data_IF_197524311932
#
_entry.id   IF_197524311932
#
_cell.length_a   1.000
_cell.length_b   1.000
_cell.length_c   1.000
_cell.angle_alpha   90.00
_cell.angle_beta   90.00
_cell.angle_gamma   90.00
#
_symmetry.space_group_name_H-M   'P 1'
#
loop_
_entity.id
_entity.type
_entity.pdbx_description
1 polymer ?
#
# COMPACT_ATOMS: atom_id res chain seq x y z
N UNK A 1 -80.97 -4.95 4.47
CA UNK A 1 -79.77 -5.83 5.23
C UNK A 1 -78.61 -6.14 4.14
N UNK A 2 -77.09 -5.72 4.96
CA UNK A 2 -76.36 -5.13 4.13
C UNK A 2 -75.36 -6.01 3.43
N UNK A 3 -74.09 -5.34 2.65
CA UNK A 3 -73.15 -4.98 2.65
C UNK A 3 -72.34 -6.55 1.60
N UNK A 4 -72.05 -5.94 0.67
CA UNK A 4 -70.84 -6.76 -0.25
C UNK A 4 -69.57 -6.77 0.54
N UNK A 5 -69.12 -8.47 -0.13
CA UNK A 5 -68.22 -9.15 0.62
C UNK A 5 -67.01 -8.85 -0.89
N UNK A 6 -66.16 -7.93 -1.12
CA UNK A 6 -65.45 -7.74 -1.87
C UNK A 6 -63.89 -8.89 -1.38
N UNK A 7 -63.94 -10.04 -2.33
CA UNK A 7 -62.88 -10.74 -2.50
C UNK A 7 -61.58 -9.90 -2.47
N UNK A 8 -60.76 -9.33 -1.79
CA UNK A 8 -59.44 -8.69 -2.09
C UNK A 8 -58.88 -9.48 -2.93
N UNK A 9 -57.78 -9.42 -3.98
CA UNK A 9 -57.30 -10.14 -5.16
C UNK A 9 -55.62 -10.06 -3.84
N UNK A 10 -55.16 -10.99 -3.37
CA UNK A 10 -53.85 -11.23 -3.22
C UNK A 10 -52.96 -9.84 -3.90
N UNK A 11 -52.81 -9.08 -3.81
CA UNK A 11 -51.91 -8.61 -4.47
C UNK A 11 -50.29 -9.11 -4.84
N UNK A 12 -49.57 -8.64 -5.92
CA UNK A 12 -48.10 -9.69 -6.28
C UNK A 12 -47.04 -9.08 -4.79
N UNK A 13 -46.73 -9.56 -4.01
CA UNK A 13 -45.61 -9.30 -3.27
C UNK A 13 -44.69 -8.16 -3.84
N UNK A 14 -44.74 -7.07 -2.60
CA UNK A 14 -44.46 -6.02 -3.06
C UNK A 14 -42.59 -6.11 -3.92
N UNK A 15 -42.33 -5.47 -5.20
CA UNK A 15 -41.18 -5.43 -5.13
C UNK A 15 -40.19 -4.99 -4.39
N UNK A 16 -39.36 -5.66 -3.57
CA UNK A 16 -38.12 -5.23 -3.40
C UNK A 16 -37.78 -4.13 -4.34
N UNK A 17 -37.39 -3.77 -4.03
CA UNK A 17 -36.65 -2.52 -4.09
C UNK A 17 -35.34 -3.32 -5.12
N UNK A 18 -35.19 -3.39 -6.42
CA UNK A 18 -33.78 -3.84 -6.94
C UNK A 18 -32.85 -3.77 -6.05
N UNK A 19 -32.34 -4.39 -5.35
CA UNK A 19 -30.79 -4.19 -5.21
C UNK A 19 -29.89 -3.15 -5.63
N UNK A 20 -29.27 -1.94 -5.11
CA UNK A 20 -28.32 -1.37 -6.24
C UNK A 20 -27.23 -2.01 -5.55
N UNK A 21 -27.13 -3.46 -6.67
CA UNK A 21 -25.96 -4.03 -6.52
C UNK A 21 -24.96 -3.66 -7.21
N UNK A 22 -24.18 -2.64 -6.06
CA UNK A 22 -22.75 -2.55 -6.61
C UNK A 22 -21.84 -3.09 -8.08
N UNK A 23 -21.97 -2.95 -9.42
CA UNK A 23 -21.50 -2.80 -9.78
C UNK A 23 -20.10 -3.51 -10.34
N UNK A 24 -19.23 -3.44 -9.44
CA UNK A 24 -18.01 -3.99 -8.96
C UNK A 24 -18.07 -5.02 -8.45
N UNK A 25 -19.13 -5.54 -7.32
CA UNK A 25 -19.18 -6.14 -6.26
C UNK A 25 -20.11 -7.90 -7.30
N UNK A 26 -20.87 -7.38 -8.29
CA UNK A 26 -21.73 -7.89 -9.14
C UNK A 26 -20.95 -9.01 -10.10
N UNK A 27 -19.43 -8.47 -10.46
CA UNK A 27 -18.89 -9.45 -11.27
C UNK A 27 -17.99 -10.58 -10.08
N UNK A 28 -17.67 -11.84 -11.03
CA UNK A 28 -17.47 -12.85 -10.66
C UNK A 28 -15.83 -12.63 -10.59
N UNK A 29 -14.85 -13.91 -9.92
CA UNK A 29 -13.80 -14.33 -11.02
C UNK A 29 -14.14 -15.46 -11.89
N UNK A 30 -13.06 -15.39 -12.83
CA UNK A 30 -13.30 -16.21 -13.82
C UNK A 30 -12.85 -17.26 -13.35
N UNK A 31 -11.79 -17.29 -12.30
CA UNK A 31 -11.06 -19.08 -11.70
C UNK A 31 -12.79 -19.38 -11.08
N UNK A 32 -13.49 -18.70 -10.93
CA UNK A 32 -14.95 -19.50 -10.07
C UNK A 32 -15.97 -19.63 -11.05
N UNK A 33 -15.50 -19.36 -12.57
CA UNK A 33 -16.63 -19.97 -13.91
C UNK A 33 -17.55 -18.59 -14.41
N UNK A 34 -17.03 -17.31 -13.60
CA UNK A 34 -17.75 -16.32 -14.46
C UNK A 34 -16.81 -15.74 -15.19
N UNK A 35 -17.44 -15.75 -16.83
CA UNK A 35 -16.86 -15.79 -17.95
C UNK A 35 -16.91 -14.02 -18.34
N UNK A 36 -17.32 -13.51 -18.01
CA UNK A 36 -17.61 -12.20 -18.29
C UNK A 36 -16.49 -11.50 -18.18
N UNK A 37 -16.11 -11.43 -17.42
CA UNK A 37 -14.53 -10.50 -17.93
C UNK A 37 -13.61 -11.42 -19.11
N UNK A 38 -14.04 -11.90 -19.67
CA UNK A 38 -13.03 -12.73 -20.42
C UNK A 38 -13.47 -11.73 -21.97
N UNK A 39 -14.54 -10.91 -22.13
CA UNK A 39 -15.10 -10.08 -23.47
C UNK A 39 -14.22 -8.56 -22.70
N UNK A 40 -13.26 -8.30 -23.77
CA UNK A 40 -12.57 -7.16 -23.56
C UNK A 40 -12.88 -5.64 -23.51
N UNK A 41 -14.50 -5.74 -24.34
CA UNK A 41 -15.16 -4.06 -23.74
C UNK A 41 -15.32 -4.39 -22.69
N UNK A 42 -15.83 -5.91 -22.12
CA UNK A 42 -16.29 -5.61 -20.51
C UNK A 42 -15.19 -5.33 -19.86
N UNK A 43 -14.13 -5.83 -19.81
CA UNK A 43 -12.78 -5.51 -19.24
C UNK A 43 -12.90 -3.78 -19.33
N UNK A 44 -12.82 -3.46 -20.44
CA UNK A 44 -12.74 -1.26 -20.29
C UNK A 44 -13.26 -0.85 -19.46
N UNK A 45 -14.94 -1.15 -19.74
CA UNK A 45 -15.85 -0.95 -18.93
C UNK A 45 -15.59 -0.90 -17.13
N UNK A 46 -15.33 -1.93 -16.81
CA UNK A 46 -14.91 -2.43 -16.23
C UNK A 46 -13.82 -1.72 -15.36
N UNK A 47 -12.81 -1.74 -15.78
CA UNK A 47 -11.86 -0.73 -15.82
C UNK A 47 -11.80 0.63 -15.44
N UNK A 48 -13.07 1.40 -16.33
CA UNK A 48 -13.33 2.82 -16.06
C UNK A 48 -14.40 2.99 -14.88
N UNK A 49 -15.26 1.78 -14.67
CA UNK A 49 -15.76 1.56 -12.82
C UNK A 49 -14.68 1.60 -11.93
N UNK A 50 -14.09 0.88 -11.80
CA UNK A 50 -12.49 1.04 -10.42
C UNK A 50 -11.99 2.35 -10.44
N UNK A 51 -11.12 2.67 -11.56
CA UNK A 51 -10.76 4.53 -11.74
C UNK A 51 -11.56 5.17 -11.12
N UNK A 52 -13.19 5.36 -11.84
CA UNK A 52 -13.89 6.12 -11.31
C UNK A 52 -14.07 6.03 -9.71
N UNK A 53 -14.43 4.86 -9.02
CA UNK A 53 -14.54 4.57 -7.33
C UNK A 53 -13.32 4.85 -6.81
N UNK A 54 -12.31 4.87 -7.38
CA UNK A 54 -10.66 5.32 -6.50
C UNK A 54 -10.85 6.57 -7.22
N UNK A 55 -10.72 7.84 -7.95
CA UNK A 55 -11.36 8.75 -8.16
C UNK A 55 -11.52 9.23 -7.00
N UNK A 56 -13.14 9.02 -6.84
CA UNK A 56 -14.25 9.50 -5.73
C UNK A 56 -13.43 9.44 -4.09
N UNK A 57 -13.02 7.90 -4.04
CA UNK A 57 -12.43 7.77 -2.85
C UNK A 57 -11.11 8.72 -2.57
N UNK A 58 -10.09 9.12 -3.77
CA UNK A 58 -9.10 10.03 -3.79
C UNK A 58 -9.92 11.53 -3.24
N UNK A 59 -11.06 12.46 -4.00
CA UNK A 59 -11.81 12.93 -3.53
C UNK A 59 -12.58 13.35 -2.53
N UNK A 60 -12.73 12.43 -1.79
CA UNK A 60 -13.35 12.21 -0.14
C UNK A 60 -12.39 12.31 0.79
N UNK A 61 -10.70 12.39 0.69
CA UNK A 61 -9.63 12.43 1.44
C UNK A 61 -9.55 13.83 1.38
N UNK A 62 -9.81 14.46 0.50
CA UNK A 62 -9.64 16.07 0.58
C UNK A 62 -8.41 17.00 0.60
N UNK A 63 -7.10 15.86 1.35
CA UNK A 63 -5.89 16.14 1.59
C UNK A 63 -4.97 15.27 1.19
N UNK A 64 -3.52 15.25 0.66
CA UNK A 64 -2.83 14.08 0.43
C UNK A 64 -1.96 13.56 1.67
N UNK A 65 -2.64 13.97 2.71
CA UNK A 65 -1.84 13.33 3.90
C UNK A 65 -3.15 12.36 5.04
N UNK A 66 -4.07 12.89 4.48
CA UNK A 66 -5.71 12.01 4.86
C UNK A 66 -5.45 10.32 4.04
N UNK A 67 -5.40 10.95 3.02
CA UNK A 67 -4.89 9.84 1.50
C UNK A 67 -3.95 8.75 1.75
N UNK A 68 -2.63 9.22 2.42
CA UNK A 68 -1.81 8.28 3.00
C UNK A 68 -2.06 7.64 4.54
N UNK A 69 -3.01 8.06 5.28
CA UNK A 69 -3.48 7.83 6.51
C UNK A 69 -4.40 6.74 5.90
N UNK A 70 -5.26 6.88 4.81
CA UNK A 70 -6.47 5.80 4.57
C UNK A 70 -5.97 4.42 4.11
N UNK A 71 -4.83 5.06 3.06
CA UNK A 71 -3.86 3.54 2.65
C UNK A 71 -3.01 2.78 3.93
N UNK A 72 -2.72 3.56 4.70
CA UNK A 72 -2.34 2.42 5.89
C UNK A 72 -3.00 1.87 6.69
N UNK A 73 -3.81 2.39 6.85
CA UNK A 73 -5.22 2.10 7.38
C UNK A 73 -5.38 -0.01 7.17
N UNK A 74 -5.84 0.66 6.03
CA UNK A 74 -5.63 -1.06 5.39
C UNK A 74 -4.53 -1.97 5.37
N UNK A 75 -3.48 -1.83 5.97
CA UNK A 75 -2.35 -2.32 6.39
C UNK A 75 -2.54 -3.34 7.22
N UNK A 76 -3.22 -2.93 8.12
CA UNK A 76 -3.59 -3.22 9.35
C UNK A 76 -4.59 -4.33 9.39
N UNK A 77 -5.16 -4.27 8.87
CA UNK A 77 -6.73 -5.17 8.44
C UNK A 77 -5.77 -6.99 8.20
N UNK A 78 -4.83 -6.44 7.87
CA UNK A 78 -4.12 -8.20 7.40
C UNK A 78 -3.94 -9.24 8.45
N UNK A 79 -3.50 -8.57 9.62
CA UNK A 79 -2.90 -9.24 10.72
C UNK A 79 -3.96 -9.30 11.87
N UNK A 80 -4.85 -8.90 12.33
CA UNK A 80 -5.92 -8.47 13.49
C UNK A 80 -6.79 -9.88 12.64
N UNK A 81 -6.94 -10.71 13.39
CA UNK A 81 -7.81 -11.75 13.65
C UNK A 81 -7.34 -11.88 14.67
N UNK A 82 -8.07 -12.13 16.12
CA UNK A 82 -8.34 -12.76 17.07
C UNK A 82 -7.07 -11.80 18.19
N UNK A 83 -8.19 -11.28 19.07
CA UNK A 83 -7.71 -11.00 20.19
C UNK A 83 -8.80 -9.82 20.67
N UNK A 84 -10.12 -10.23 20.86
CA UNK A 84 -11.38 -9.69 22.08
C UNK A 84 -10.44 -9.11 23.12
N UNK A 85 -10.87 -7.42 23.00
CA UNK A 85 -10.66 -6.99 24.75
C UNK A 85 -11.60 -6.13 24.44
N UNK A 86 -12.18 -5.27 25.67
CA UNK A 86 -13.55 -4.93 25.70
C UNK A 86 -13.72 -2.96 25.81
N UNK A 87 -14.68 -2.87 25.43
CA UNK A 87 -15.08 -1.27 25.25
C UNK A 87 -15.34 -0.84 26.40
N UNK A 88 -14.16 0.82 26.46
CA UNK A 88 -14.41 1.88 27.42
C UNK A 88 -14.74 3.41 26.31
N UNK A 89 -15.20 4.42 26.97
CA UNK A 89 -16.46 5.09 26.43
C UNK A 89 -16.28 5.98 25.59
N UNK A 90 -17.34 6.32 25.54
CA UNK A 90 -17.56 7.94 24.17
C UNK A 90 -16.75 9.14 24.91
N UNK A 91 -16.64 9.35 23.75
CA UNK A 91 -16.64 11.37 23.53
C UNK A 91 -15.31 11.37 22.67
N UNK A 92 -16.11 12.48 21.97
CA UNK A 92 -15.78 13.09 21.05
C UNK A 92 -15.96 12.71 19.19
N UNK A 93 -16.79 13.57 18.22
CA UNK A 93 -16.52 13.37 17.25
C UNK A 93 -15.46 13.46 16.06
N UNK A 94 -14.65 12.58 16.02
CA UNK A 94 -13.43 12.80 14.98
C UNK A 94 -14.18 11.70 13.83
N UNK A 95 -15.06 12.69 12.95
CA UNK A 95 -15.35 11.68 11.58
C UNK A 95 -13.63 11.15 11.08
N UNK A 96 -13.49 10.17 10.26
CA UNK A 96 -12.50 10.26 9.75
C UNK A 96 -12.00 8.22 10.28
N UNK A 97 -12.44 7.99 10.94
CA UNK A 97 -12.36 5.83 11.41
C UNK A 97 -13.65 5.13 10.99
N UNK A 98 -13.93 5.50 9.52
CA UNK A 98 -15.41 5.06 9.15
C UNK A 98 -15.21 3.81 8.49
N UNK A 99 -15.55 2.88 8.48
CA UNK A 99 -15.25 1.53 8.31
C UNK A 99 -15.69 1.51 7.10
N UNK A 100 -16.53 2.44 6.23
CA UNK A 100 -16.83 2.30 4.80
C UNK A 100 -15.94 2.83 4.40
N UNK A 101 -14.79 3.92 4.54
CA UNK A 101 -13.66 4.41 3.73
C UNK A 101 -13.10 2.86 3.74
N UNK A 102 -12.22 2.05 4.65
CA UNK A 102 -11.57 0.65 4.26
C UNK A 102 -12.26 -0.11 3.43
N UNK A 103 -13.61 -0.38 3.57
CA UNK A 103 -14.46 -1.14 2.84
C UNK A 103 -14.63 -0.81 0.94
N UNK A 104 -14.21 0.22 1.10
CA UNK A 104 -14.56 0.71 -0.48
C UNK A 104 -13.52 1.13 -0.95
N UNK A 105 -11.92 1.09 -0.34
CA UNK A 105 -10.58 0.75 -0.85
C UNK A 105 -10.22 -1.14 -0.72
N UNK A 106 -10.79 -1.62 -0.39
CA UNK A 106 -10.72 -2.79 -0.29
C UNK A 106 -11.53 -3.36 -1.15
N UNK A 107 -12.96 -3.05 -1.52
CA UNK A 107 -13.53 -3.29 -3.12
C UNK A 107 -13.27 -2.86 -4.30
N UNK A 108 -12.33 -1.89 -4.19
CA UNK A 108 -11.40 -1.74 -5.58
C UNK A 108 -10.48 -2.60 -5.41
N UNK A 109 -9.71 -2.76 -4.43
CA UNK A 109 -8.25 -3.70 -4.49
C UNK A 109 -8.94 -5.65 -5.15
N UNK A 110 -10.40 -5.89 -4.91
CA UNK A 110 -11.13 -6.93 -4.73
C UNK A 110 -11.40 -6.74 -6.26
N UNK A 111 -12.11 -5.50 -6.81
CA UNK A 111 -12.18 -5.52 -8.13
C UNK A 111 -10.98 -5.36 -9.24
N UNK A 112 -9.63 -4.93 -8.66
CA UNK A 112 -8.45 -4.75 -9.43
C UNK A 112 -7.89 -5.93 -10.01
N UNK A 113 -8.10 -7.41 -8.24
CA UNK A 113 -8.01 -8.45 -8.32
C UNK A 113 -8.54 -9.35 -9.88
N UNK A 114 -10.02 -8.88 -9.57
CA UNK A 114 -10.64 -9.41 -10.43
C UNK A 114 -10.77 -9.54 -12.26
N UNK A 115 -10.46 -7.92 -12.20
CA UNK A 115 -9.82 -7.82 -13.68
C UNK A 115 -8.62 -8.19 -14.28
N UNK A 116 -7.73 -8.43 -13.27
CA UNK A 116 -6.18 -8.96 -13.17
C UNK A 116 -6.31 -10.40 -14.15
N UNK A 117 -7.42 -10.88 -13.49
CA UNK A 117 -7.43 -12.29 -13.51
C UNK A 117 -8.09 -12.56 -14.91
N UNK A 118 -8.99 -11.79 -14.94
CA UNK A 118 -9.84 -11.58 -16.52
C UNK A 118 -8.67 -11.51 -17.45
N UNK A 119 -7.82 -10.17 -17.38
CA UNK A 119 -7.28 -9.99 -18.51
C UNK A 119 -5.98 -11.36 -19.03
N UNK A 120 -5.42 -11.89 -17.84
CA UNK A 120 -4.49 -13.54 -17.93
C UNK A 120 -5.70 -14.43 -18.66
N UNK A 121 -7.09 -14.60 -18.26
CA UNK A 121 -7.76 -15.77 -18.61
C UNK A 121 -8.01 -14.93 -20.41
N UNK A 122 -8.35 -13.71 -20.85
CA UNK A 122 -8.56 -13.75 -22.06
C UNK A 122 -6.99 -13.76 -23.11
N UNK A 123 -5.36 -13.54 -22.22
CA UNK A 123 -4.52 -13.69 -22.79
C UNK A 123 -4.28 -12.48 -23.55
N UNK A 124 -5.32 -11.53 -22.85
CA UNK A 124 -5.13 -9.85 -23.07
C UNK A 124 -3.54 -9.37 -23.39
N UNK A 125 -2.89 -8.99 -24.21
CA UNK A 125 -1.60 -7.90 -23.94
C UNK A 125 -1.50 -6.79 -24.93
N UNK A 126 -1.95 -5.60 -24.80
CA UNK A 126 -2.66 -4.49 -25.20
C UNK A 126 -2.13 -3.17 -24.44
N UNK A 127 -1.94 -2.12 -25.20
CA UNK A 127 -1.78 -0.90 -23.89
C UNK A 127 -2.43 -1.11 -23.26
N UNK A 128 -3.89 -1.26 -22.94
CA UNK A 128 -4.94 -1.49 -22.17
C UNK A 128 -4.67 -2.43 -20.98
N UNK A 129 -4.29 -3.46 -21.09
CA UNK A 129 -3.48 -4.05 -20.35
C UNK A 129 -1.97 -3.90 -19.63
N UNK A 130 -1.93 -3.43 -20.21
CA UNK A 130 -0.14 -2.77 -19.72
C UNK A 130 -0.70 -1.50 -18.50
N UNK A 131 -1.25 -0.27 -19.09
CA UNK A 131 -1.98 0.58 -17.73
C UNK A 131 -3.17 0.32 -16.65
N UNK A 132 -3.65 -0.56 -17.29
CA UNK A 132 -4.32 -1.50 -16.05
C UNK A 132 -3.88 -1.84 -15.11
N UNK A 133 -2.50 -2.80 -15.40
CA UNK A 133 -1.31 -3.93 -14.48
C UNK A 133 -0.44 -2.50 -13.78
N UNK A 134 -0.09 -1.36 -14.39
CA UNK A 134 0.53 0.11 -13.79
C UNK A 134 -0.23 0.21 -12.66
N UNK A 135 -1.54 0.74 -12.99
CA UNK A 135 -2.62 1.21 -12.35
C UNK A 135 -2.93 0.14 -10.92
N UNK A 136 -2.92 -1.08 -10.96
CA UNK A 136 -3.05 -1.60 -10.00
C UNK A 136 -1.62 -2.03 -9.41
N UNK A 137 -0.36 -1.85 -9.28
CA UNK A 137 1.07 -2.01 -9.15
C UNK A 137 1.10 -0.84 -8.19
N UNK A 138 0.82 0.17 -8.51
CA UNK A 138 0.85 1.59 -8.07
C UNK A 138 0.09 1.95 -7.06
N UNK A 139 -1.30 1.77 -7.19
CA UNK A 139 -2.33 0.89 -6.23
C UNK A 139 -1.93 0.14 -4.89
N UNK A 140 -1.55 -1.24 -5.39
CA UNK A 140 -0.94 -2.03 -4.30
C UNK A 140 0.32 -1.63 -3.37
N UNK A 141 1.02 -0.80 -4.36
CA UNK A 141 2.17 -0.40 -3.15
C UNK A 141 1.74 0.57 -2.57
N UNK A 142 0.99 1.60 -2.97
CA UNK A 142 0.66 2.49 -1.75
C UNK A 142 -0.31 1.83 -0.67
N UNK A 143 -1.00 0.98 -0.78
CA UNK A 143 -1.63 0.06 0.37
C UNK A 143 -0.65 -0.69 0.52
N UNK A 144 0.79 -1.04 0.17
CA UNK A 144 1.79 -2.29 0.97
C UNK A 144 1.28 -3.07 0.71
N UNK A 145 0.83 -3.66 -0.36
CA UNK A 145 0.11 -5.52 -0.31
C UNK A 145 1.08 -6.10 -1.27
N UNK A 146 1.97 -6.96 -0.66
CA UNK A 146 3.09 -7.05 -1.69
C UNK A 146 2.19 -8.67 -2.43
N UNK A 147 1.51 -9.45 -1.73
CA UNK A 147 0.78 -10.34 -2.37
C UNK A 147 -0.52 -10.24 -3.80
N UNK A 148 -0.61 -8.89 -3.75
CA UNK A 148 -0.96 -7.98 -5.10
C UNK A 148 0.23 -7.37 -5.93
N UNK A 149 0.82 -6.55 -6.08
CA UNK A 149 1.78 -5.77 -6.54
C UNK A 149 3.17 -6.98 -7.04
N UNK A 150 3.41 -7.50 -6.21
CA UNK A 150 4.43 -8.55 -6.50
C UNK A 150 4.15 -9.42 -7.81
N UNK A 151 3.17 -9.98 -7.97
CA UNK A 151 2.74 -10.96 -9.06
C UNK A 151 2.51 -10.20 -10.39
N UNK A 152 2.06 -9.01 -10.06
CA UNK A 152 1.04 -8.24 -11.23
C UNK A 152 2.38 -7.70 -11.89
N UNK A 153 3.76 -7.05 -10.71
CA UNK A 153 5.16 -6.85 -11.67
C UNK A 153 5.31 -8.47 -12.70
N UNK A 154 5.87 -8.95 -12.05
CA UNK A 154 6.14 -10.17 -12.62
C UNK A 154 5.26 -10.53 -13.91
N UNK A 155 4.18 -10.67 -14.01
CA UNK A 155 3.32 -11.12 -15.23
C UNK A 155 3.53 -9.73 -16.06
N UNK A 156 3.53 -8.84 -15.73
CA UNK A 156 3.49 -7.14 -16.78
C UNK A 156 5.34 -7.52 -17.49
N UNK A 157 5.76 -7.73 -16.73
CA UNK A 157 7.46 -8.16 -17.15
C UNK A 157 7.54 -9.08 -18.15
N UNK A 158 7.68 -10.18 -17.75
CA UNK A 158 7.50 -11.46 -18.09
C UNK A 158 6.57 -12.16 -18.97
N UNK A 159 5.87 -11.51 -19.14
CA UNK A 159 4.68 -11.97 -19.81
C UNK A 159 4.26 -11.07 -21.42
N UNK A 160 3.34 -9.51 -20.60
CA UNK A 160 2.89 -8.46 -21.38
C UNK A 160 4.16 -7.68 -22.00
N UNK A 161 5.19 -7.24 -21.16
CA UNK A 161 6.14 -6.28 -22.13
C UNK A 161 6.81 -7.61 -23.21
N UNK A 162 6.88 -8.73 -22.85
CA UNK A 162 7.51 -9.78 -24.49
C UNK A 162 6.61 -9.49 -25.31
N UNK A 163 5.25 -9.73 -24.95
CA UNK A 163 4.40 -9.69 -26.06
C UNK A 163 3.91 -8.22 -26.53
N UNK A 164 4.12 -7.43 -26.01
CA UNK A 164 3.46 -5.46 -26.22
C UNK A 164 4.80 -4.87 -25.15
N UNK A 165 5.93 -4.11 -26.07
CA UNK A 165 7.04 -3.43 -25.03
C UNK A 165 6.53 -2.48 -24.80
N UNK A 166 6.20 -2.65 -23.34
CA UNK A 166 6.04 -1.10 -22.27
C UNK A 166 7.30 0.15 -23.38
N UNK A 167 6.87 1.29 -22.67
CA UNK A 167 8.00 2.46 -22.89
C UNK A 167 9.00 2.42 -22.05
N UNK A 168 10.05 2.94 -22.42
CA UNK A 168 11.60 2.71 -21.69
C UNK A 168 11.32 3.70 -20.38
N UNK A 169 10.12 4.35 -20.20
CA UNK A 169 10.16 5.20 -18.96
C UNK A 169 8.93 3.97 -17.94
N UNK A 170 8.07 3.42 -18.27
CA UNK A 170 7.45 2.54 -17.59
C UNK A 170 7.89 1.26 -17.58
N UNK A 171 9.21 0.46 -17.81
CA UNK A 171 10.28 -0.21 -17.89
C UNK A 171 10.87 -0.10 -16.59
N UNK A 172 11.59 1.42 -16.92
CA UNK A 172 12.40 1.87 -15.69
C UNK A 172 11.77 2.32 -14.36
N UNK A 173 10.14 2.50 -14.44
CA UNK A 173 9.86 2.42 -13.27
C UNK A 173 9.07 1.27 -12.69
N UNK A 174 8.40 0.20 -12.87
CA UNK A 174 8.16 -1.24 -12.66
C UNK A 174 9.74 -1.56 -12.32
N UNK A 175 10.77 -1.61 -12.97
CA UNK A 175 11.63 -2.70 -12.40
C UNK A 175 12.56 -1.90 -11.57
N UNK A 176 12.30 -0.64 -10.97
CA UNK A 176 12.61 0.29 -9.94
C UNK A 176 11.76 -0.37 -8.73
N UNK A 177 10.85 -0.48 -8.74
CA UNK A 177 9.74 -0.90 -7.59
C UNK A 177 10.73 -2.78 -7.37
N UNK A 178 10.57 -3.47 -8.27
CA UNK A 178 10.54 -4.66 -7.71
C UNK A 178 12.13 -4.99 -6.97
N UNK A 179 13.51 -3.85 -8.15
CA UNK A 179 14.45 -3.83 -7.14
C UNK A 179 14.43 -3.59 -5.69
N UNK A 180 13.74 -2.51 -5.15
CA UNK A 180 13.45 -1.97 -4.20
C UNK A 180 12.50 -3.23 -3.17
N UNK A 181 11.40 -3.74 -3.53
CA UNK A 181 11.07 -4.93 -3.15
C UNK A 181 11.94 -5.78 -2.46
N UNK A 182 13.10 -6.03 -3.38
CA UNK A 182 13.65 -7.23 -3.34
C UNK A 182 14.63 -6.95 -2.16
N UNK A 183 15.39 -5.37 -2.18
CA UNK A 183 15.69 -5.08 -1.12
C UNK A 183 15.50 -4.46 0.31
N UNK A 184 13.99 -3.80 -0.06
CA UNK A 184 13.79 -3.33 1.43
C UNK A 184 12.85 -4.67 2.00
N UNK A 185 12.08 -4.92 1.47
CA UNK A 185 11.24 -5.79 2.08
C UNK A 185 11.90 -7.59 2.36
N UNK A 186 12.15 -7.99 0.90
CA UNK A 186 13.24 -9.30 1.35
C UNK A 186 14.17 -9.25 1.72
N UNK A 187 15.17 -8.28 1.85
CA UNK A 187 16.65 -7.82 1.97
C UNK A 187 17.21 -8.78 1.61
N UNK A 188 17.59 -8.87 0.15
CA UNK A 188 17.81 -9.95 -0.78
C UNK A 188 18.82 -8.86 -1.75
N UNK A 189 19.76 -8.55 -1.08
CA UNK A 189 20.73 -7.10 -1.66
C UNK A 189 21.20 -7.66 -3.21
N UNK A 190 21.96 -9.34 -2.97
CA UNK A 190 22.37 -9.31 -4.01
C UNK A 190 21.59 -9.99 -5.00
N UNK A 191 20.30 -9.96 -4.98
CA UNK A 191 19.40 -10.47 -6.06
C UNK A 191 18.91 -9.23 -6.76
N UNK A 192 18.73 -8.34 -5.95
CA UNK A 192 18.32 -6.93 -5.89
C UNK A 192 19.38 -5.88 -7.31
N UNK A 193 20.80 -6.13 -6.88
CA UNK A 193 22.04 -5.60 -7.65
C UNK A 193 21.69 -6.82 -9.19
N UNK A 194 21.38 -7.94 -8.96
CA UNK A 194 21.14 -8.79 -10.27
C UNK A 194 19.70 -8.38 -10.98
N UNK A 195 18.64 -8.07 -10.47
CA UNK A 195 18.03 -7.15 -11.28
C UNK A 195 18.25 -5.95 -11.73
N UNK A 196 18.86 -5.12 -10.68
CA UNK A 196 19.30 -3.86 -11.63
C UNK A 196 20.33 -4.22 -12.79
N UNK A 197 20.73 -5.09 -13.14
CA UNK A 197 21.80 -5.10 -13.70
C UNK A 197 20.64 -6.02 -15.17
N UNK A 198 20.10 -6.59 -14.45
CA UNK A 198 19.34 -7.60 -15.62
C UNK A 198 18.47 -6.69 -16.48
N UNK A 199 17.66 -5.48 -15.76
CA UNK A 199 16.64 -4.39 -16.38
C UNK A 199 17.32 -2.84 -16.90
N UNK A 200 19.07 -3.57 -16.78
CA UNK A 200 19.56 -1.72 -17.30
C UNK A 200 19.29 -0.98 -16.06
N UNK A 201 18.75 -0.54 -15.06
CA UNK A 201 18.37 0.17 -14.52
C UNK A 201 19.26 1.65 -14.12
N UNK A 202 19.21 2.32 -14.88
CA UNK A 202 20.17 3.53 -14.74
C UNK A 202 19.68 4.40 -13.57
N UNK A 203 18.70 4.00 -12.50
CA UNK A 203 18.29 5.30 -11.75
C UNK A 203 19.11 5.59 -10.53
N UNK A 204 19.68 6.93 -10.31
CA UNK A 204 20.85 7.38 -9.43
C UNK A 204 20.03 6.93 -8.04
N UNK A 205 19.36 7.46 -7.83
CA UNK A 205 18.21 7.11 -6.61
C UNK A 205 18.67 6.00 -5.79
N UNK A 206 17.52 4.55 -7.00
CA UNK A 206 17.62 3.76 -6.72
C UNK A 206 18.99 2.93 -5.91
N UNK A 207 20.15 3.35 -6.90
CA UNK A 207 21.64 3.05 -6.14
C UNK A 207 22.05 3.87 -5.43
N UNK A 208 21.60 5.20 -4.98
CA UNK A 208 22.00 5.42 -3.82
C UNK A 208 21.07 4.90 -2.53
N UNK A 209 19.29 4.06 -2.72
CA UNK A 209 18.87 3.64 -1.48
C UNK A 209 19.50 1.91 -1.56
N UNK A 210 20.55 1.29 -2.78
CA UNK A 210 21.07 0.00 -2.29
C UNK A 210 22.34 0.63 -1.94
N UNK A 211 23.25 1.58 -2.05
CA UNK A 211 24.20 1.68 -0.92
C UNK A 211 23.43 2.61 -0.08
N UNK A 212 22.75 2.52 0.31
CA UNK A 212 22.46 2.62 1.75
C UNK A 212 21.97 1.71 2.75
N UNK A 213 21.57 0.69 1.68
CA UNK A 213 21.33 -0.45 2.65
C UNK A 213 22.37 -1.20 2.93
N UNK A 214 23.87 -1.29 1.85
CA UNK A 214 24.55 -2.04 2.08
C UNK A 214 25.54 -1.57 2.89
N UNK A 215 25.94 -0.18 3.29
CA UNK A 215 26.67 0.30 4.61
C UNK A 215 26.13 0.81 5.49
N UNK A 216 24.26 0.19 5.40
CA UNK A 216 23.75 0.75 6.59
C UNK A 216 23.76 2.03 7.12
N UNK A 217 24.05 3.11 6.08
CA UNK A 217 23.65 4.58 6.19
C UNK A 217 22.49 5.11 6.39
N UNK A 218 21.92 5.25 7.50
CA UNK A 218 20.61 5.44 7.64
C UNK A 218 20.46 6.96 7.08
N UNK A 219 21.51 8.08 7.13
CA UNK A 219 21.31 9.59 7.02
C UNK A 219 21.62 9.53 5.76
N UNK A 220 21.94 8.71 4.73
CA UNK A 220 21.68 8.72 3.26
C UNK A 220 20.50 8.05 2.53
N UNK A 221 19.66 7.05 4.06
CA UNK A 221 18.70 6.02 3.59
C UNK A 221 17.52 7.37 3.84
N UNK A 222 17.56 8.25 4.52
CA UNK A 222 16.65 9.30 4.68
C UNK A 222 16.47 9.90 4.06
N UNK A 223 17.50 10.72 3.91
CA UNK A 223 17.37 12.26 2.96
C UNK A 223 17.44 11.46 1.09
N UNK A 224 17.76 9.99 1.03
CA UNK A 224 17.04 9.96 -0.60
C UNK A 224 15.54 9.44 -0.26
N UNK A 225 14.83 8.84 0.51
CA UNK A 225 13.78 8.74 1.05
C UNK A 225 12.58 10.17 0.61
N UNK A 226 12.94 10.87 1.04
CA UNK A 226 12.69 12.37 0.98
C UNK A 226 12.87 13.08 -0.26
N UNK A 227 13.62 12.40 -1.08
CA UNK A 227 13.91 12.59 -2.60
C UNK A 227 13.33 11.70 -3.83
N UNK A 228 12.55 10.43 -3.36
CA UNK A 228 12.05 9.78 -4.21
C UNK A 228 10.66 9.53 -4.60
N UNK A 229 10.18 9.36 -5.63
CA UNK A 229 8.58 9.56 -5.41
C UNK A 229 7.80 8.82 -4.25
N UNK A 230 6.54 9.26 -4.23
CA UNK A 230 5.79 7.98 -3.35
C UNK A 230 5.85 6.99 -2.93
N UNK A 231 5.72 6.30 -4.96
CA UNK A 231 5.59 4.72 -4.23
C UNK A 231 6.51 4.07 -4.28
N UNK A 232 8.16 4.37 -4.23
CA UNK A 232 9.26 4.33 -4.06
C UNK A 232 9.19 4.11 -2.24
N UNK A 233 8.97 5.18 -1.96
CA UNK A 233 9.20 5.75 -0.63
C UNK A 233 8.49 4.83 0.03
N UNK A 234 7.58 4.30 -0.43
CA UNK A 234 6.06 3.76 0.44
C UNK A 234 7.06 2.08 0.29
N UNK A 235 7.67 1.70 -0.68
CA UNK A 235 8.40 0.31 -0.69
C UNK A 235 9.68 0.43 0.33
N UNK A 236 10.25 1.19 0.47
CA UNK A 236 11.49 2.08 1.29
C UNK A 236 11.23 2.24 2.50
N UNK A 237 9.61 2.30 3.00
CA UNK A 237 9.42 1.86 4.47
C UNK A 237 9.45 0.73 5.36
N UNK A 238 9.36 -0.21 4.70
CA UNK A 238 9.69 -2.17 5.06
C UNK A 238 11.09 -2.16 5.31
N UNK A 239 12.06 -0.97 4.65
CA UNK A 239 13.47 -0.94 5.24
C UNK A 239 13.68 -0.18 6.60
N UNK A 240 12.74 0.99 7.03
CA UNK A 240 13.36 1.91 8.02
C UNK A 240 13.09 1.26 9.65
N UNK A 241 12.47 0.54 9.83
CA UNK A 241 12.24 -0.02 11.07
C UNK A 241 13.57 -0.55 11.18
N UNK A 242 14.44 -1.04 10.90
CA UNK A 242 16.02 -2.08 10.51
C UNK A 242 17.02 -0.99 10.82
N UNK A 243 17.02 -0.20 9.52
CA UNK A 243 17.78 0.93 9.42
C UNK A 243 18.05 1.84 10.66
N UNK A 244 16.74 2.73 11.12
CA UNK A 244 16.73 3.20 12.08
C UNK A 244 17.14 2.53 13.71
N UNK A 245 16.71 1.20 13.83
CA UNK A 245 16.95 0.49 15.30
C UNK A 245 18.15 -0.08 15.12
N UNK A 246 19.49 0.06 13.74
CA UNK A 246 20.10 -0.09 13.65
C UNK A 246 21.33 1.14 13.84
N UNK A 247 20.76 2.31 13.54
CA UNK A 247 21.40 3.20 13.73
C UNK A 247 21.10 3.85 15.41
N UNK A 248 19.98 3.22 16.14
CA UNK A 248 19.73 3.89 17.28
C UNK A 248 21.01 2.92 18.45
N UNK A 249 20.99 1.49 17.92
CA UNK A 249 22.40 0.65 18.77
C UNK A 249 23.26 1.41 18.86
N UNK A 250 23.39 1.72 17.22
CA UNK A 250 24.85 2.59 17.10
C UNK A 250 25.31 3.98 18.37
N UNK A 251 24.22 4.51 18.18
CA UNK A 251 24.35 5.90 18.88
C UNK A 251 24.28 5.70 21.07
N UNK A 252 23.27 4.65 21.35
CA UNK A 252 22.91 4.12 22.32
C UNK A 252 24.44 3.34 22.93
N UNK A 253 25.60 3.21 21.74
CA UNK A 253 27.05 2.52 21.96
C UNK A 253 28.57 3.46 22.33
N UNK A 254 27.88 4.37 21.30
CA UNK A 254 29.18 5.77 21.32
C UNK A 254 28.82 6.83 21.55
N UNK A 255 27.40 7.14 22.37
CA UNK A 255 27.15 8.17 22.91
C UNK A 255 26.17 8.54 24.24
N UNK A 256 27.09 9.01 24.91
CA UNK A 256 26.39 9.37 26.47
C UNK A 256 25.50 10.21 26.76
N UNK A 257 25.05 11.37 25.98
CA UNK A 257 24.04 12.05 25.22
C UNK A 257 23.97 12.83 23.89
N UNK A 258 23.11 13.15 23.41
CA UNK A 258 23.06 13.81 22.17
C UNK A 258 21.41 14.60 22.45
N UNK A 259 21.67 16.13 21.69
CA UNK A 259 20.88 16.76 21.29
C UNK A 259 19.40 16.15 20.50
N UNK A 260 18.07 16.21 20.90
CA UNK A 260 16.64 15.41 20.39
C UNK A 260 16.82 15.82 18.71
N UNK A 261 17.26 17.20 18.46
CA UNK A 261 17.07 17.81 17.24
C UNK A 261 18.55 16.30 16.10
N UNK A 262 19.28 16.81 16.83
CA UNK A 262 20.08 15.50 15.87
C UNK A 262 19.62 14.41 15.34
N UNK A 263 19.05 13.84 16.85
CA UNK A 263 18.28 12.29 17.02
C UNK A 263 17.20 12.28 15.97
N UNK A 264 16.20 13.20 15.95
CA UNK A 264 15.31 13.21 14.88
C UNK A 264 15.56 13.03 13.74
N UNK A 265 16.55 14.02 13.28
CA UNK A 265 16.69 14.23 12.09
C UNK A 265 17.62 12.81 10.99
N UNK A 266 18.19 11.82 12.73
CA UNK A 266 19.18 10.90 12.04
C UNK A 266 18.42 9.98 12.24
N UNK A 267 16.84 9.72 12.38
CA UNK A 267 16.22 8.58 12.86
C UNK A 267 15.22 8.65 11.31
N UNK A 268 14.91 9.67 11.35
CA UNK A 268 13.50 10.31 10.88
C UNK A 268 12.45 10.51 11.25
N UNK A 269 12.72 9.95 12.86
CA UNK A 269 10.87 9.74 13.76
C UNK A 269 11.11 11.09 15.28
N UNK A 270 10.19 11.37 15.53
CA UNK A 270 9.80 12.30 16.78
C UNK A 270 10.36 11.20 18.39
N UNK A 271 10.81 12.51 18.98
CA UNK A 271 11.16 11.84 20.15
C UNK A 271 10.25 10.56 20.64
N UNK A 272 9.12 10.94 21.07
CA UNK A 272 7.86 10.55 21.41
C UNK A 272 7.47 9.11 20.14
N UNK A 273 7.93 9.36 19.47
CA UNK A 273 7.31 8.19 18.45
C UNK A 273 9.02 6.88 18.21
N UNK A 274 9.92 7.34 18.86
CA UNK A 274 10.87 6.47 19.15
C UNK A 274 10.51 5.66 20.37
N UNK A 275 10.14 6.60 21.41
CA UNK A 275 9.81 5.91 23.22
C UNK A 275 8.75 4.58 22.83
N UNK A 276 7.86 5.26 22.00
CA UNK A 276 6.69 4.61 21.96
C UNK A 276 6.41 3.41 21.03
N UNK A 277 7.23 3.15 19.72
CA UNK A 277 7.32 2.76 18.71
C UNK A 277 8.90 1.52 18.62
N UNK A 278 10.06 2.33 18.93
CA UNK A 278 11.47 1.38 19.29
C UNK A 278 11.67 1.32 20.50
N UNK A 279 10.93 1.52 21.37
CA UNK A 279 10.96 0.83 22.75
C UNK A 279 12.39 1.91 23.28
N UNK A 280 12.82 2.99 23.00
CA UNK A 280 14.25 3.17 23.37
C UNK A 280 13.77 3.54 24.87
N UNK A 281 14.76 3.31 25.63
CA UNK A 281 14.56 3.38 27.02
C UNK A 281 15.48 4.66 27.84
N UNK A 282 16.03 5.55 27.11
CA UNK A 282 16.70 6.93 27.20
C UNK A 282 15.82 8.36 27.54
N UNK A 283 16.51 8.78 28.41
CA UNK A 283 15.40 9.72 29.00
C UNK A 283 15.70 11.09 28.56
N UNK A 284 14.80 11.56 28.41
CA UNK A 284 15.24 12.80 28.39
C UNK A 284 15.02 14.35 29.33
N UNK A 285 16.11 14.78 28.92
CA UNK A 285 16.77 15.73 29.96
C UNK A 285 16.97 17.43 29.26
N UNK A 286 15.56 17.88 29.56
CA UNK A 286 15.33 19.69 28.62
C UNK A 286 15.31 19.52 27.43
N UNK A 287 16.66 19.39 26.71
CA UNK A 287 16.83 19.11 25.09
C UNK A 287 17.78 18.36 24.63
N UNK A 288 18.11 17.59 25.78
CA UNK A 288 19.25 16.27 25.46
C UNK A 288 18.80 15.17 26.11
N UNK A 289 18.61 13.98 24.74
CA UNK A 289 18.59 12.42 25.35
C UNK A 289 19.78 12.30 26.10
N UNK A 290 19.58 11.74 27.34
CA UNK A 290 20.42 10.83 28.22
C UNK A 290 20.22 9.70 27.74
N UNK A 291 21.20 8.82 27.21
CA UNK A 291 21.59 7.55 26.60
C UNK A 291 21.91 6.51 28.38
N UNK A 292 23.38 7.19 28.68
CA UNK A 292 24.12 6.96 29.61
C UNK A 292 24.50 7.37 30.69
N UNK A 293 24.33 7.45 31.81
CA UNK A 293 25.03 8.23 32.99
C UNK A 293 26.41 7.77 33.35
N UNK A 294 26.85 8.01 33.22
CA UNK A 294 28.74 7.56 33.50
C UNK A 294 28.62 7.44 34.98
N UNK A 295 28.98 6.18 35.22
CA UNK A 295 29.04 5.33 36.53
C UNK A 295 30.18 6.63 37.48
N UNK A 296 29.54 6.69 38.67
CA UNK A 296 30.23 7.09 40.02
C UNK A 296 31.52 6.21 39.98
N UNK A 297 32.39 7.00 40.51
CA UNK A 297 33.81 6.52 40.92
C UNK A 297 33.63 6.21 42.19
#
# INVERSE_FOLDING_TARGET
MPSRGARAASGPWGRLRPVEQDALETMGLPSKGDSRLLDLKTQERYYTKIVERYMTFCSDAGRSDELLRRFSSLEIGGEASRTSAPAAPAGLPSSVDSPQCNKALSGIMAALRKLREGIVASQRADDFAAQAYLFCIRLSILVKQPESYHPAILHLLRTIHRQHPLTSVELQEVASYLVLDTACRRRQLADAFALRRLYGLRDAKVGAVLAALVHDNCVLFYRVKRGVDGHRARIMEWAEVDMRRHALKCIGKTYMSVDVGFLERLTGSTWDELKRNDGVGWELDRARVVIRRPKAR
#
